data_IF_854952722909
#
_entry.id   IF_854952722909
#
_cell.length_a   1.000
_cell.length_b   1.000
_cell.length_c   1.000
_cell.angle_alpha   90.00
_cell.angle_beta   90.00
_cell.angle_gamma   90.00
#
_symmetry.space_group_name_H-M   'P 1'
#
loop_
_entity.id
_entity.type
_entity.pdbx_description
1 polymer ?
#
# COMPACT_ATOMS: atom_id res chain seq x y z
N UNK A 1 10.41 20.65 1.22
CA UNK A 1 10.58 18.85 1.30
C UNK A 1 11.87 18.06 0.04
N UNK A 2 12.10 19.18 -0.95
CA UNK A 2 13.13 18.92 -1.43
C UNK A 2 14.46 18.81 -1.00
N UNK A 3 15.00 19.07 0.43
CA UNK A 3 16.19 18.59 0.79
C UNK A 3 16.42 17.12 1.21
N UNK A 4 15.05 16.69 1.34
CA UNK A 4 15.63 15.17 2.16
C UNK A 4 15.35 14.78 0.88
N UNK A 5 14.59 14.73 -0.23
CA UNK A 5 14.73 14.15 -1.48
C UNK A 5 15.56 14.38 -2.37
N UNK A 6 16.52 15.00 -2.34
CA UNK A 6 18.03 15.52 -2.22
C UNK A 6 18.69 14.85 -2.06
N UNK A 7 18.91 13.93 -0.75
CA UNK A 7 20.00 13.51 0.08
C UNK A 7 19.88 12.22 0.02
N UNK A 8 18.86 11.63 -0.63
CA UNK A 8 18.62 10.26 -1.18
C UNK A 8 18.61 10.37 -2.47
N UNK A 9 18.88 8.92 -2.73
CA UNK A 9 18.88 8.67 -4.01
C UNK A 9 17.67 7.92 -4.47
N UNK A 10 17.31 8.63 -5.79
CA UNK A 10 15.81 8.41 -6.29
C UNK A 10 15.20 7.12 -6.17
N UNK A 11 16.00 6.09 -6.38
CA UNK A 11 15.57 4.13 -6.64
C UNK A 11 15.39 3.96 -5.25
N UNK A 12 15.93 4.81 -4.24
CA UNK A 12 15.86 4.52 -2.51
C UNK A 12 15.54 5.10 -1.89
N UNK A 13 14.70 6.17 -2.23
CA UNK A 13 14.01 6.65 -1.15
C UNK A 13 12.13 6.55 -1.74
N UNK A 14 11.64 6.34 -0.96
CA UNK A 14 10.14 5.94 -0.83
C UNK A 14 9.05 6.84 -0.18
N UNK A 15 9.39 7.62 0.47
CA UNK A 15 8.52 8.88 1.12
C UNK A 15 9.15 10.02 2.11
N UNK A 16 8.87 10.76 2.25
CA UNK A 16 8.74 11.66 3.18
C UNK A 16 7.76 12.05 3.91
N UNK A 17 7.94 12.28 5.31
CA UNK A 17 5.88 12.98 5.86
C UNK A 17 6.82 14.43 7.01
N UNK A 18 6.15 15.24 6.96
CA UNK A 18 6.36 16.57 8.12
C UNK A 18 5.66 15.90 9.30
N UNK A 19 5.89 15.15 10.25
CA UNK A 19 5.27 14.84 11.27
C UNK A 19 4.74 15.97 12.10
N UNK A 20 5.75 17.05 12.44
CA UNK A 20 5.66 18.12 12.99
C UNK A 20 6.23 19.13 12.62
N UNK A 21 5.76 20.46 12.17
CA UNK A 21 6.63 21.43 11.37
C UNK A 21 7.31 22.55 12.44
N UNK A 22 6.41 22.58 13.94
CA UNK A 22 6.85 23.35 14.99
C UNK A 22 8.41 22.57 15.20
N UNK A 23 7.73 21.22 16.08
CA UNK A 23 9.56 20.76 16.34
C UNK A 23 10.47 19.96 15.34
N UNK A 24 9.81 20.26 14.35
CA UNK A 24 10.77 19.94 13.13
C UNK A 24 10.88 18.21 12.66
N UNK A 25 10.13 17.46 12.85
CA UNK A 25 10.40 16.06 12.72
C UNK A 25 10.08 15.59 11.43
N UNK A 26 10.99 15.22 10.59
CA UNK A 26 10.89 14.07 9.35
C UNK A 26 10.70 12.62 9.78
N UNK A 27 9.49 11.78 9.08
CA UNK A 27 9.72 10.84 9.32
C UNK A 27 10.40 10.37 7.37
N UNK A 28 11.25 9.72 7.27
CA UNK A 28 11.69 9.04 5.83
C UNK A 28 11.79 7.33 6.05
N UNK A 29 10.99 7.19 4.69
CA UNK A 29 11.38 5.93 4.52
C UNK A 29 12.17 5.81 3.33
N UNK A 30 13.08 5.12 3.38
CA UNK A 30 14.30 4.57 2.52
C UNK A 30 14.36 3.19 2.24
N UNK A 31 15.43 2.66 1.41
CA UNK A 31 16.25 1.56 0.67
C UNK A 31 16.90 1.37 1.85
N UNK A 32 16.50 -0.33 2.38
CA UNK A 32 17.49 -0.88 3.58
C UNK A 32 19.24 -1.30 2.94
N UNK A 33 19.66 -0.80 1.69
CA UNK A 33 20.64 -0.38 1.25
C UNK A 33 21.54 0.81 1.61
N UNK A 34 20.97 1.47 2.27
CA UNK A 34 21.48 3.33 2.54
C UNK A 34 22.27 3.29 3.63
N UNK A 35 23.22 3.98 4.12
CA UNK A 35 23.70 4.74 5.19
C UNK A 35 22.44 5.55 5.95
N UNK A 36 21.81 5.29 6.59
CA UNK A 36 20.53 6.28 7.43
C UNK A 36 21.76 7.50 8.44
N UNK A 37 22.52 7.04 8.71
CA UNK A 37 23.58 8.16 9.65
C UNK A 37 24.29 9.12 8.78
N UNK A 38 24.72 8.33 7.28
CA UNK A 38 25.14 9.66 6.25
C UNK A 38 24.32 10.46 5.77
N UNK A 39 22.79 9.48 5.51
CA UNK A 39 21.42 10.58 4.89
C UNK A 39 21.37 11.41 5.78
N UNK A 40 21.26 11.39 7.49
CA UNK A 40 21.10 12.31 8.63
C UNK A 40 21.62 13.88 9.07
N UNK A 41 23.04 13.10 7.95
CA UNK A 41 24.50 14.43 8.42
C UNK A 41 24.49 15.13 6.84
N UNK A 42 24.00 14.03 5.79
CA UNK A 42 23.65 15.06 5.01
C UNK A 42 22.53 15.88 4.74
N UNK A 43 21.81 15.71 5.10
CA UNK A 43 20.05 16.65 5.38
C UNK A 43 20.59 17.90 6.10
N UNK A 44 20.99 17.77 7.28
CA UNK A 44 21.32 19.12 8.21
C UNK A 44 22.51 19.62 7.55
N UNK A 45 23.50 18.94 7.12
CA UNK A 45 24.87 19.64 6.48
C UNK A 45 23.50 21.01 5.47
N UNK A 46 22.84 20.04 4.53
CA UNK A 46 22.06 20.65 3.46
C UNK A 46 21.37 22.32 4.53
N UNK A 47 20.37 21.87 5.20
CA UNK A 47 19.57 22.91 5.96
C UNK A 47 20.54 23.70 6.51
N UNK A 48 21.75 23.38 7.20
CA UNK A 48 22.74 24.72 7.94
C UNK A 48 23.17 25.56 6.86
N UNK A 49 23.77 25.48 5.67
CA UNK A 49 24.10 26.23 4.68
C UNK A 49 22.74 26.89 4.17
N UNK A 50 21.80 26.25 4.12
CA UNK A 50 20.80 27.21 3.97
C UNK A 50 20.21 28.87 5.07
N UNK A 51 20.89 28.19 6.35
CA UNK A 51 20.54 28.94 7.18
C UNK A 51 19.32 28.62 8.29
N UNK A 52 19.11 27.22 7.90
CA UNK A 52 17.74 26.58 8.55
C UNK A 52 18.04 25.75 9.82
N UNK A 53 17.20 25.88 10.68
CA UNK A 53 17.90 24.80 12.38
C UNK A 53 17.65 23.34 11.69
N UNK A 54 18.16 22.55 11.79
CA UNK A 54 18.06 21.31 12.20
C UNK A 54 16.83 20.85 12.15
N UNK A 55 16.49 19.80 11.37
CA UNK A 55 15.24 18.68 11.54
C UNK A 55 15.94 17.39 12.62
N UNK A 56 14.38 17.01 13.36
CA UNK A 56 14.53 15.69 13.47
C UNK A 56 14.56 14.69 12.91
N UNK A 57 14.95 13.86 11.84
CA UNK A 57 14.48 13.21 11.38
C UNK A 57 14.69 11.52 11.68
N UNK A 58 13.91 10.69 11.45
CA UNK A 58 13.78 9.56 11.91
C UNK A 58 13.54 8.99 10.51
N UNK A 59 13.91 7.74 10.67
CA UNK A 59 14.29 6.91 9.26
C UNK A 59 14.16 5.15 9.39
N UNK A 60 12.72 5.37 8.88
CA UNK A 60 12.62 3.58 8.38
C UNK A 60 13.22 3.20 7.40
N UNK A 61 14.10 2.12 7.65
CA UNK A 61 14.48 1.52 6.32
C UNK A 61 14.09 0.06 5.88
N UNK A 62 13.35 -0.02 4.41
CA UNK A 62 12.78 -1.03 3.96
C UNK A 62 13.32 -1.67 2.88
N UNK A 63 12.83 -3.17 2.46
CA UNK A 63 13.83 -3.82 1.42
C UNK A 63 12.87 -3.13 0.19
N UNK A 64 13.96 -2.72 -0.94
CA UNK A 64 13.33 -2.09 -1.96
C UNK A 64 12.21 -3.24 -3.04
N UNK A 65 12.66 -4.53 -2.96
CA UNK A 65 11.41 -5.13 -3.66
C UNK A 65 10.70 -5.55 -3.35
N UNK A 66 9.99 -5.11 -1.54
CA UNK A 66 8.93 -5.12 -1.09
C UNK A 66 7.81 -3.90 -1.16
N UNK A 67 8.52 -2.66 -1.29
CA UNK A 67 8.03 -1.54 -1.29
C UNK A 67 7.41 -1.46 -2.67
N UNK A 68 8.28 -1.59 -3.62
CA UNK A 68 8.01 -2.25 -5.16
C UNK A 68 6.43 -3.25 -5.26
N UNK A 69 6.55 -4.19 -4.75
CA UNK A 69 5.34 -4.98 -4.99
C UNK A 69 4.23 -4.55 -4.29
N UNK A 70 4.48 -3.72 -2.85
CA UNK A 70 3.36 -2.89 -2.15
C UNK A 70 2.76 -2.23 -3.07
N UNK A 71 3.38 -1.43 -4.01
CA UNK A 71 3.14 -0.05 -5.13
C UNK A 71 2.20 -0.71 -6.19
N UNK A 72 2.77 -1.65 -6.73
CA UNK A 72 2.28 -2.49 -7.67
C UNK A 72 0.48 -2.75 -7.37
N UNK A 73 0.83 -3.80 -6.22
CA UNK A 73 -0.71 -3.73 -5.41
C UNK A 73 -1.40 -2.87 -5.23
N UNK A 74 -0.80 -1.86 -4.85
CA UNK A 74 -1.83 -0.33 -4.66
C UNK A 74 -2.47 -0.16 -6.32
N UNK A 75 -1.78 -0.43 -7.06
CA UNK A 75 -2.57 0.09 -8.02
C UNK A 75 -3.49 -1.33 -8.66
N UNK A 76 -3.61 -2.05 -8.29
CA UNK A 76 -4.53 -3.65 -8.39
C UNK A 76 -5.73 -3.16 -7.88
N UNK A 77 -5.62 -2.93 -6.26
CA UNK A 77 -6.49 -2.36 -5.33
C UNK A 77 -7.03 -1.04 -5.83
N UNK A 78 -6.90 -0.27 -6.13
CA UNK A 78 -7.42 0.44 -7.30
C UNK A 78 -8.66 0.27 -7.75
N UNK A 79 -7.77 -0.69 -9.14
CA UNK A 79 -8.50 -1.10 -9.77
C UNK A 79 -10.36 -1.96 -9.19
N UNK A 80 -9.81 -2.67 -8.76
CA UNK A 80 -10.93 -3.78 -7.93
C UNK A 80 -11.66 -2.82 -7.43
N UNK A 81 -11.18 -1.48 -6.83
CA UNK A 81 -12.02 -0.18 -6.11
C UNK A 81 -13.04 0.37 -6.97
N UNK A 82 -12.68 0.75 -8.03
CA UNK A 82 -12.77 2.04 -9.33
C UNK A 82 -14.43 0.44 -10.13
N UNK A 83 -13.22 -0.80 -10.33
CA UNK A 83 -13.95 -1.60 -11.51
C UNK A 83 -15.40 -2.74 -11.17
N UNK A 84 -14.76 -2.86 -9.81
CA UNK A 84 -15.43 -4.36 -8.91
C UNK A 84 -16.70 -3.53 -7.91
N UNK A 85 -16.23 -2.68 -7.35
CA UNK A 85 -16.72 -1.79 -6.37
C UNK A 85 -17.82 -0.58 -6.94
N UNK A 86 -17.45 0.05 -7.07
CA UNK A 86 -17.99 1.61 -7.63
C UNK A 86 -18.63 1.34 -8.92
N UNK A 87 -18.46 0.18 -9.92
CA UNK A 87 -19.07 0.27 -11.26
C UNK A 87 -20.02 -0.48 -10.57
N UNK A 88 -20.65 -1.46 -9.78
CA UNK A 88 -21.44 -2.37 -9.48
C UNK A 88 -22.43 -2.10 -8.70
N UNK A 89 -21.83 -0.77 -7.55
CA UNK A 89 -23.03 -0.35 -6.88
C UNK A 89 -22.24 -0.68 -5.47
N UNK A 90 -21.28 -1.10 -4.80
CA UNK A 90 -20.97 -1.95 -3.85
C UNK A 90 -20.51 -0.55 -3.27
N UNK A 91 -21.39 -0.01 -2.21
CA UNK A 91 -20.89 0.95 -1.42
C UNK A 91 -20.67 0.48 -0.15
N UNK A 92 -19.60 1.00 0.59
CA UNK A 92 -18.72 0.95 1.49
C UNK A 92 -18.16 -0.44 1.36
N UNK A 93 -17.88 -1.38 0.76
CA UNK A 93 -17.26 -2.39 1.03
C UNK A 93 -15.62 -2.18 1.00
N UNK A 94 -15.08 -2.65 1.72
CA UNK A 94 -13.34 -2.65 1.77
C UNK A 94 -12.35 -3.51 1.35
N UNK A 95 -11.36 -3.52 0.83
CA UNK A 95 -9.96 -4.47 0.71
C UNK A 95 -9.18 -4.17 2.14
N UNK A 96 -9.10 -5.62 2.92
CA UNK A 96 -8.32 -5.35 4.16
C UNK A 96 -7.17 -5.63 3.58
N UNK A 97 -5.81 -5.04 2.89
CA UNK A 97 -4.62 -5.38 2.98
C UNK A 97 -3.53 -6.05 4.04
N UNK A 98 -3.29 -6.80 4.49
CA UNK A 98 -2.26 -7.27 5.38
C UNK A 98 -1.18 -7.24 4.81
N UNK A 99 0.10 -6.84 4.53
CA UNK A 99 1.47 -6.64 4.52
C UNK A 99 1.75 -7.37 3.42
N UNK A 100 2.12 -7.54 2.18
CA UNK A 100 3.07 -7.98 1.48
C UNK A 100 4.20 -8.88 1.78
N UNK A 101 3.98 -9.95 1.97
CA UNK A 101 4.98 -11.32 2.34
C UNK A 101 5.66 -11.80 1.29
N UNK A 102 6.90 -11.37 1.20
CA UNK A 102 7.86 -11.96 -0.05
C UNK A 102 7.79 -13.61 0.20
N UNK A 103 7.29 -14.37 -1.22
CA UNK A 103 6.93 -15.34 -1.86
C UNK A 103 6.08 -16.21 -1.10
N UNK A 104 5.18 -15.62 -0.65
CA UNK A 104 3.72 -15.57 -0.13
C UNK A 104 2.83 -15.05 -1.15
N UNK A 105 1.40 -15.74 -1.09
CA UNK A 105 0.17 -15.15 -2.00
C UNK A 105 -0.35 -14.13 -1.38
N UNK A 106 -0.12 -13.03 -2.41
CA UNK A 106 -1.14 -11.87 -1.73
C UNK A 106 -2.59 -12.00 -1.43
N UNK A 107 -2.73 -11.96 0.22
CA UNK A 107 -4.41 -12.19 0.19
C UNK A 107 -5.21 -10.66 -0.48
N UNK A 108 -6.34 -10.59 -0.92
CA UNK A 108 -7.23 -9.83 -1.37
C UNK A 108 -8.59 -10.12 -0.51
N UNK A 109 -8.27 -9.83 1.16
CA UNK A 109 -9.94 -10.05 1.64
C UNK A 109 -10.41 -8.88 1.58
N UNK A 110 -11.80 -9.06 1.24
CA UNK A 110 -12.89 -8.45 0.69
C UNK A 110 -13.89 -8.18 1.85
N UNK A 111 -14.06 -7.20 2.72
CA UNK A 111 -15.37 -6.95 4.09
C UNK A 111 -16.28 -6.22 3.33
N UNK A 112 -17.75 -6.99 2.96
CA UNK A 112 -18.95 -6.68 3.10
C UNK A 112 -19.80 -6.02 3.94
N UNK A 113 -20.49 -5.46 4.06
CA UNK A 113 -21.43 -4.94 5.13
C UNK A 113 -22.48 -5.90 5.05
N UNK A 114 -23.32 -6.91 4.12
CA UNK A 114 -23.91 -8.02 5.13
C UNK A 114 -23.03 -8.63 6.31
N UNK A 115 -24.18 -9.53 6.86
CA UNK A 115 -23.67 -10.53 7.59
C UNK A 115 -24.07 -11.99 6.70
N UNK A 116 -23.76 -13.11 7.16
CA UNK A 116 -23.38 -14.53 6.89
C UNK A 116 -24.86 -14.94 6.99
N UNK A 117 -26.16 -14.70 8.19
CA UNK A 117 -27.22 -15.06 7.88
C UNK A 117 -28.06 -14.33 7.11
N UNK A 118 -27.84 -13.23 6.49
CA UNK A 118 -28.67 -12.53 5.55
C UNK A 118 -28.73 -13.96 4.41
N UNK A 119 -29.78 -14.01 3.67
CA UNK A 119 -30.52 -14.90 2.60
C UNK A 119 -29.68 -14.45 1.67
N UNK A 120 -28.97 -15.35 0.99
CA UNK A 120 -27.97 -14.87 -0.50
C UNK A 120 -26.76 -14.26 0.10
N UNK A 121 -26.09 -14.58 1.20
CA UNK A 121 -25.00 -13.81 1.77
C UNK A 121 -23.69 -14.62 0.92
N UNK A 122 -24.05 -15.80 0.75
CA UNK A 122 -23.20 -16.92 -0.52
C UNK A 122 -22.99 -16.63 -1.25
N UNK A 123 -24.52 -16.48 -2.06
CA UNK A 123 -24.89 -16.12 -3.85
C UNK A 123 -23.51 -14.80 -3.93
N UNK A 124 -23.82 -13.44 -2.98
CA UNK A 124 -23.00 -12.28 -3.43
C UNK A 124 -21.72 -12.39 -3.09
N UNK A 125 -21.47 -13.51 -2.24
CA UNK A 125 -19.85 -13.44 -1.70
C UNK A 125 -19.18 -13.83 -3.01
N UNK A 126 -19.88 -15.47 -3.96
CA UNK A 126 -19.74 -16.13 -5.01
C UNK A 126 -19.76 -15.11 -6.27
N UNK A 127 -20.78 -13.98 -6.35
CA UNK A 127 -20.87 -13.00 -7.52
C UNK A 127 -19.26 -11.69 -7.33
N UNK A 128 -19.41 -11.56 -6.19
CA UNK A 128 -17.99 -10.33 -6.21
C UNK A 128 -16.92 -10.97 -6.36
N UNK A 129 -16.37 -12.47 -5.91
CA UNK A 129 -15.39 -13.03 -6.27
C UNK A 129 -15.19 -13.24 -7.53
N UNK A 130 -16.52 -13.60 -8.54
CA UNK A 130 -16.11 -13.47 -9.98
C UNK A 130 -16.18 -11.91 -10.65
N UNK A 131 -16.12 -10.91 -10.16
CA UNK A 131 -16.24 -9.43 -10.39
C UNK A 131 -14.73 -9.12 -10.26
N UNK A 132 -14.32 -9.24 -9.25
CA UNK A 132 -13.37 -9.39 -8.70
C UNK A 132 -11.62 -10.23 -9.59
N UNK A 133 -12.02 -11.19 -9.95
CA UNK A 133 -11.43 -11.98 -10.82
C UNK A 133 -11.61 -11.44 -12.39
N UNK A 134 -12.69 -10.90 -12.67
CA UNK A 134 -12.88 -10.04 -14.02
C UNK A 134 -12.20 -9.19 -14.00
N UNK A 135 -12.00 -8.36 -12.91
CA UNK A 135 -11.15 -6.96 -13.03
C UNK A 135 -9.37 -7.29 -12.96
N UNK A 136 -8.95 -8.64 -12.34
CA UNK A 136 -7.41 -9.31 -11.91
C UNK A 136 -6.76 -9.95 -13.45
N UNK A 137 -8.17 -10.38 -14.51
CA UNK A 137 -7.82 -10.73 -15.99
C UNK A 137 -7.89 -9.69 -16.51
N UNK A 138 -7.84 -8.79 -16.51
CA UNK A 138 -7.32 -7.67 -17.70
C UNK A 138 -6.58 -7.23 -17.86
N UNK A 139 -6.05 -6.77 -19.06
CA UNK A 139 -4.35 -6.92 -19.44
C UNK A 139 -3.57 -5.98 -18.90
N UNK A 140 -4.64 -4.26 -18.17
CA UNK A 140 -4.32 -3.46 -17.48
C UNK A 140 -3.82 -4.11 -16.37
N UNK A 141 -4.29 -4.84 -15.72
CA UNK A 141 -4.25 -5.47 -14.13
C UNK A 141 -3.04 -6.50 -14.03
N UNK A 142 -2.85 -7.25 -15.01
CA UNK A 142 -2.35 -7.90 -15.30
C UNK A 142 -0.89 -8.05 -15.13
N UNK A 143 -0.32 -6.22 -15.64
CA UNK A 143 1.32 -6.26 -15.58
C UNK A 143 1.93 -6.04 -14.35
N UNK A 144 0.30 -5.07 -13.45
CA UNK A 144 0.77 -5.48 -11.65
C UNK A 144 0.86 -6.36 -11.27
N UNK A 145 0.01 -7.70 -11.54
CA UNK A 145 0.29 -8.54 -10.99
C UNK A 145 1.60 -9.16 -11.09
N UNK A 146 2.14 -9.23 -12.21
CA UNK A 146 3.04 -9.93 -12.73
C UNK A 146 2.81 -11.37 -12.76
N UNK A 147 3.84 -12.07 -12.16
CA UNK A 147 3.90 -13.45 -11.47
C UNK A 147 3.58 -13.81 -10.03
N UNK A 148 3.03 -12.41 -9.46
CA UNK A 148 2.69 -12.91 -8.06
C UNK A 148 1.49 -13.74 -7.59
N UNK A 149 1.39 -14.43 -6.94
CA UNK A 149 0.47 -15.82 -6.69
C UNK A 149 -0.63 -14.55 -5.90
N UNK A 150 -2.15 -15.11 -5.82
CA UNK A 150 -3.10 -14.71 -4.68
C UNK A 150 -4.03 -15.18 -4.43
N UNK A 151 -4.76 -14.72 -3.47
CA UNK A 151 -6.14 -15.61 -2.95
C UNK A 151 -7.44 -14.44 -2.85
N UNK A 152 -8.27 -14.85 -3.14
CA UNK A 152 -9.79 -13.73 -2.81
C UNK A 152 -10.19 -14.42 -1.48
N UNK A 153 -10.50 -13.67 -0.73
CA UNK A 153 -11.75 -13.89 0.72
C UNK A 153 -12.59 -13.00 0.25
N UNK A 154 -13.75 -13.11 0.68
CA UNK A 154 -14.96 -12.60 0.83
C UNK A 154 -15.33 -12.58 1.93
N UNK A 155 -15.48 -11.60 3.33
CA UNK A 155 -15.75 -11.49 4.35
C UNK A 155 -17.65 -10.36 4.44
N UNK A 156 -18.07 -11.45 5.42
CA UNK A 156 -19.58 -10.38 5.94
C UNK A 156 -18.82 -9.93 7.19
N UNK A 157 -19.69 -8.86 7.48
CA UNK A 157 -19.48 -7.28 8.70
C UNK A 157 -18.75 -8.29 10.03
N UNK A 158 -19.24 -9.94 9.82
CA UNK A 158 -18.20 -10.42 11.41
C UNK A 158 -16.76 -11.04 10.92
N UNK A 159 -16.32 -10.90 9.84
CA UNK A 159 -15.07 -10.89 9.73
C UNK A 159 -14.99 -12.79 9.13
N UNK A 160 -16.69 -13.33 9.10
CA UNK A 160 -16.92 -14.83 8.37
C UNK A 160 -16.70 -14.99 6.84
N UNK A 161 -15.84 -15.92 6.74
CA UNK A 161 -15.94 -15.70 5.06
C UNK A 161 -16.96 -16.28 4.20
N UNK A 162 -17.68 -15.61 3.53
CA UNK A 162 -18.90 -16.13 2.51
C UNK A 162 -18.87 -16.30 1.28
N UNK A 163 -17.56 -17.23 0.60
CA UNK A 163 -17.35 -17.62 -0.51
C UNK A 163 -16.35 -18.84 -0.56
#
# INVERSE_FOLDING_TARGET
>A
MDIATAAVKEESFFSAAIIDEKERIVDLEIADSEDSNEIKNDINKRLAIQGVMAYKINITQRNREVVKAESRWNQVFGHIFDDAFRKNGYEGFSIQQINYIKNQPVTIDIKTKISDDEIGARELGQKIEKEVEGVLKTEAVKKWIENDSYAIGIYDIDDRKIN
#
